data_IF_371672853667
#
_entry.id   IF_371672853667
#
_cell.length_a   1.000
_cell.length_b   1.000
_cell.length_c   1.000
_cell.angle_alpha   90.00
_cell.angle_beta   90.00
_cell.angle_gamma   90.00
#
_symmetry.space_group_name_H-M   'P 1'
#
loop_
_entity.id
_entity.type
_entity.pdbx_description
1 polymer ?
#
# COMPACT_ATOMS: atom_id res chain seq x y z
N UNK A 1 16.82 -1.07 9.52
CA UNK A 1 14.91 -1.03 9.29
C UNK A 1 14.62 -0.09 10.37
N UNK A 2 14.28 -0.50 11.46
CA UNK A 2 13.18 -0.01 12.18
C UNK A 2 13.43 1.65 12.28
N UNK A 3 14.88 2.18 12.46
CA UNK A 3 14.74 3.86 12.66
C UNK A 3 14.63 4.28 11.38
N UNK A 4 14.72 4.19 9.73
CA UNK A 4 14.39 4.24 8.95
C UNK A 4 13.02 4.52 8.84
N UNK A 5 11.85 3.50 8.70
CA UNK A 5 10.50 3.31 9.21
C UNK A 5 9.92 4.24 10.33
N UNK A 6 10.52 4.04 11.31
CA UNK A 6 9.84 5.49 12.26
C UNK A 6 10.19 6.15 11.65
N UNK A 7 11.45 7.05 11.47
CA UNK A 7 11.30 8.07 10.69
C UNK A 7 10.69 8.55 9.83
N UNK A 8 10.04 7.66 8.82
CA UNK A 8 8.89 7.65 8.00
C UNK A 8 7.91 7.59 8.28
N UNK A 9 7.20 6.91 8.89
CA UNK A 9 6.07 7.11 9.23
C UNK A 9 5.65 8.33 10.41
N UNK A 10 6.99 8.99 11.26
CA UNK A 10 6.73 10.36 11.71
C UNK A 10 6.94 11.40 10.42
N UNK A 11 7.20 11.51 9.66
CA UNK A 11 7.96 12.21 8.53
C UNK A 11 6.39 12.25 8.10
N UNK A 12 5.35 11.08 7.69
CA UNK A 12 4.14 11.30 7.52
C UNK A 12 3.19 12.36 8.23
N UNK A 13 3.24 11.75 9.65
CA UNK A 13 2.20 12.30 10.54
C UNK A 13 2.58 14.01 10.75
N UNK A 14 3.94 14.57 10.58
CA UNK A 14 4.13 15.59 10.68
C UNK A 14 4.19 16.60 9.44
N UNK A 15 3.37 16.13 8.33
CA UNK A 15 3.51 16.37 7.34
C UNK A 15 1.90 17.01 6.80
N UNK A 16 0.92 16.86 7.28
CA UNK A 16 -0.26 17.15 7.29
C UNK A 16 -0.54 18.17 5.72
N UNK A 17 0.16 19.20 5.86
CA UNK A 17 -0.11 20.56 4.84
C UNK A 17 0.87 20.23 3.43
N UNK A 18 1.77 18.82 3.35
CA UNK A 18 2.68 19.30 2.31
C UNK A 18 1.89 18.44 1.65
N UNK A 19 1.55 18.69 -0.13
CA UNK A 19 1.06 17.64 -0.61
C UNK A 19 1.85 16.40 -0.96
N UNK A 20 0.90 15.05 -1.30
CA UNK A 20 1.12 13.71 -1.34
C UNK A 20 2.21 13.25 -2.13
N UNK A 21 2.61 14.46 -3.61
CA UNK A 21 3.53 14.03 -4.37
C UNK A 21 4.49 14.20 -3.58
N UNK A 22 4.83 15.57 -3.62
CA UNK A 22 5.94 16.28 -2.60
C UNK A 22 6.86 15.47 -1.68
N UNK A 23 5.63 15.20 -0.79
CA UNK A 23 6.13 14.20 0.30
C UNK A 23 6.19 12.77 -0.39
N UNK A 24 6.16 12.77 -0.94
CA UNK A 24 6.21 11.22 -1.55
C UNK A 24 7.87 11.08 -2.14
N UNK A 25 8.28 12.02 -2.98
CA UNK A 25 9.27 12.12 -3.53
C UNK A 25 10.51 12.45 -2.26
N UNK A 26 10.16 13.12 -1.16
CA UNK A 26 11.24 13.34 -0.24
C UNK A 26 10.80 11.78 0.96
N UNK A 27 10.53 11.04 0.79
CA UNK A 27 10.10 9.79 0.84
C UNK A 27 11.07 8.68 0.35
N UNK A 28 10.97 8.62 -0.58
CA UNK A 28 11.62 7.82 -1.62
C UNK A 28 13.16 8.22 -1.91
N UNK A 29 13.37 9.13 -2.07
CA UNK A 29 14.74 9.71 -2.17
C UNK A 29 16.05 9.19 -0.62
N UNK A 30 15.22 8.63 0.69
CA UNK A 30 15.27 8.07 1.57
C UNK A 30 15.40 7.01 1.23
N UNK A 31 14.17 6.08 1.59
CA UNK A 31 13.86 4.65 1.66
C UNK A 31 14.69 4.32 0.43
N UNK A 32 15.03 4.55 -0.96
CA UNK A 32 15.96 3.56 -1.67
C UNK A 32 17.22 3.23 -1.88
N UNK A 33 17.22 4.45 -0.32
CA UNK A 33 19.48 4.46 -0.13
C UNK A 33 19.06 2.81 0.62
N UNK A 34 18.08 2.56 1.11
CA UNK A 34 18.30 1.44 2.32
C UNK A 34 17.90 0.22 1.20
N UNK A 35 18.70 -1.22 0.96
CA UNK A 35 18.21 -2.07 0.26
C UNK A 35 16.80 -2.97 0.97
N UNK A 36 16.44 -3.65 -0.07
CA UNK A 36 15.58 -4.69 0.61
C UNK A 36 14.31 -4.20 1.23
N UNK A 37 14.72 -2.56 1.37
CA UNK A 37 12.97 -1.94 1.82
C UNK A 37 11.86 -2.21 2.05
N UNK A 38 10.78 -2.41 2.74
CA UNK A 38 9.61 -3.08 2.64
C UNK A 38 8.55 -1.81 2.61
N UNK A 39 8.11 -1.42 1.51
CA UNK A 39 7.23 0.36 1.44
C UNK A 39 5.75 -0.41 2.10
N UNK A 40 5.53 -1.94 2.07
CA UNK A 40 3.79 -1.86 2.93
C UNK A 40 4.11 -1.23 3.96
N UNK A 41 4.84 -1.11 4.95
CA UNK A 41 4.38 -0.76 6.53
C UNK A 41 4.31 1.01 6.11
N UNK A 42 4.97 1.70 5.56
CA UNK A 42 4.87 2.90 5.08
C UNK A 42 3.75 3.73 4.69
N UNK A 43 3.11 2.65 3.77
CA UNK A 43 2.04 2.92 2.77
C UNK A 43 1.01 2.76 3.91
N UNK A 44 0.98 1.53 4.85
CA UNK A 44 -0.23 1.47 5.87
C UNK A 44 -0.26 2.46 6.80
N UNK A 45 0.90 3.53 7.20
CA UNK A 45 0.83 4.02 8.17
C UNK A 45 0.33 5.36 7.10
N UNK A 46 0.64 5.44 6.20
CA UNK A 46 0.08 6.71 5.23
C UNK A 46 -1.32 6.63 5.33
N UNK A 47 -2.04 5.32 4.80
CA UNK A 47 -3.59 5.37 4.98
C UNK A 47 -4.06 5.56 6.15
N UNK A 48 -4.26 4.97 7.19
CA UNK A 48 -3.96 4.98 8.58
C UNK A 48 -3.86 6.63 9.01
N UNK A 49 -3.35 7.68 8.59
CA UNK A 49 -2.82 8.44 8.62
C UNK A 49 -3.45 9.55 7.50
N UNK A 50 -4.85 8.97 7.30
CA UNK A 50 -5.38 9.76 6.08
C UNK A 50 -5.42 9.72 4.67
N UNK A 51 -4.04 10.02 4.23
CA UNK A 51 -3.71 10.01 3.36
C UNK A 51 -3.44 9.04 2.46
N UNK A 52 -4.84 8.29 1.74
CA UNK A 52 -4.86 7.02 1.41
C UNK A 52 -4.01 7.45 -0.41
N UNK A 53 -4.24 8.62 -0.98
CA UNK A 53 -3.30 8.53 -2.39
C UNK A 53 -2.21 8.23 -2.42
N UNK A 54 -0.99 8.88 -1.05
CA UNK A 54 0.00 8.86 -0.45
C UNK A 54 0.20 7.41 -0.53
N UNK A 55 -0.26 6.96 0.17
CA UNK A 55 -0.49 5.31 0.50
C UNK A 55 -0.30 4.37 -1.55
N UNK A 56 -1.21 4.37 -1.83
CA UNK A 56 -1.45 4.40 -3.13
C UNK A 56 -0.39 3.95 -4.00
N UNK A 57 0.38 5.96 -4.02
CA UNK A 57 1.53 5.63 -4.51
C UNK A 57 3.04 4.86 -4.20
N UNK A 58 2.52 4.85 -2.34
CA UNK A 58 4.00 3.86 -2.12
C UNK A 58 3.53 2.98 -2.54
N UNK A 59 2.60 1.98 -2.88
CA UNK A 59 2.29 0.62 -2.57
C UNK A 59 3.14 0.57 -4.27
N UNK A 60 3.14 1.50 -5.01
CA UNK A 60 3.88 1.06 -6.77
C UNK A 60 4.81 0.71 -6.86
N UNK A 61 5.62 1.50 -5.47
CA UNK A 61 7.24 0.88 -5.20
C UNK A 61 7.29 -0.26 -4.84
N UNK A 62 6.38 -0.95 -4.12
CA UNK A 62 6.65 -2.38 -3.25
C UNK A 62 6.49 -3.05 -4.73
N UNK A 63 8.11 -3.97 -4.59
CA UNK A 63 8.44 -4.90 -5.82
C UNK A 63 8.02 -6.36 -5.12
N UNK A 64 7.52 -6.64 -3.55
CA UNK A 64 7.03 -7.71 -3.29
C UNK A 64 5.42 -7.97 -4.04
N UNK A 65 4.74 -8.74 -4.80
CA UNK A 65 3.55 -8.77 -5.02
C UNK A 65 2.35 -9.45 -3.65
N UNK A 66 3.21 -10.61 -3.19
CA UNK A 66 2.85 -10.94 -1.60
C UNK A 66 2.51 -9.99 -0.73
N UNK A 67 3.08 -8.47 -0.75
CA UNK A 67 2.77 -7.60 0.23
C UNK A 67 1.81 -5.99 -0.47
N UNK A 68 2.55 -6.47 -1.91
CA UNK A 68 1.57 -5.30 -2.13
C UNK A 68 0.28 -5.53 -2.62
N UNK A 69 -0.11 -6.85 -2.94
CA UNK A 69 -1.86 -7.04 -3.13
C UNK A 69 -2.20 -6.97 -2.13
N UNK A 70 -2.15 -7.33 -0.60
CA UNK A 70 -3.09 -7.30 0.59
C UNK A 70 -3.04 -5.60 0.68
N UNK A 71 -2.30 -4.93 0.29
CA UNK A 71 -1.97 -3.60 0.96
C UNK A 71 -3.00 -2.81 0.46
N UNK A 72 -3.33 -3.02 -1.04
CA UNK A 72 -4.22 -2.70 -2.34
C UNK A 72 -5.45 -2.77 -1.73
N UNK A 73 -5.95 -3.75 -1.35
CA UNK A 73 -6.50 -4.52 -1.22
C UNK A 73 -7.28 -3.93 0.89
N UNK A 74 -6.78 -3.35 1.44
CA UNK A 74 -6.67 -2.65 2.56
C UNK A 74 -6.93 -1.84 2.35
N UNK A 75 -6.50 -0.56 1.39
CA UNK A 75 -6.97 0.16 1.23
C UNK A 75 -8.07 1.00 -0.11
N UNK A 76 -8.83 -0.20 -0.35
CA UNK A 76 -9.96 -0.39 -1.01
C UNK A 76 -9.53 -0.36 -2.41
N UNK A 77 -8.45 -0.43 -2.93
CA UNK A 77 -8.16 -0.21 -4.28
C UNK A 77 -8.15 -1.84 -5.18
N UNK A 78 -9.34 -2.09 -5.13
CA UNK A 78 -9.97 -3.60 -5.30
C UNK A 78 -9.73 -4.10 -6.97
N UNK A 79 -9.61 -3.22 -7.83
CA UNK A 79 -9.18 -2.90 -9.15
C UNK A 79 -7.97 -3.56 -9.35
N UNK A 80 -7.27 -2.39 -9.21
CA UNK A 80 -5.49 -2.53 -8.96
C UNK A 80 -4.76 -3.89 -8.27
N UNK A 81 -5.67 -4.05 -7.55
CA UNK A 81 -5.06 -5.38 -6.45
C UNK A 81 -5.46 -6.66 -7.60
N UNK A 82 -6.44 -6.84 -8.36
CA UNK A 82 -7.10 -7.91 -9.27
C UNK A 82 -6.06 -7.76 -10.29
N UNK A 83 -5.97 -6.68 -11.45
CA UNK A 83 -4.48 -6.44 -12.35
C UNK A 83 -3.55 -6.74 -11.67
N UNK A 84 -2.60 -6.29 -10.22
CA UNK A 84 -1.76 -6.70 -10.16
C UNK A 84 -1.36 -8.33 -9.35
N UNK A 85 -2.60 -8.76 -9.53
CA UNK A 85 -2.09 -10.28 -8.87
C UNK A 85 -2.67 -11.50 -9.81
N UNK A 86 -2.78 -10.71 -11.01
CA UNK A 86 -3.12 -11.70 -12.97
C UNK A 86 -1.63 -11.24 -13.19
N UNK A 87 -0.91 -10.11 -13.06
CA UNK A 87 0.07 -9.49 -13.68
C UNK A 87 1.48 -10.41 -12.88
N UNK A 88 0.98 -10.90 -11.69
CA UNK A 88 2.22 -11.35 -11.12
C UNK A 88 2.42 -12.94 -11.10
N UNK A 89 0.94 -13.62 -11.81
CA UNK A 89 1.25 -15.35 -12.16
C UNK A 89 1.10 -15.99 -10.99
N UNK A 90 1.06 -15.63 -9.55
CA UNK A 90 0.75 -15.93 -8.58
C UNK A 90 -1.07 -16.41 -7.89
N UNK A 91 -1.28 -17.54 -8.43
CA UNK A 91 -2.62 -18.10 -7.72
C UNK A 91 -3.45 -17.99 -7.22
N UNK A 92 -2.38 -17.89 -5.83
CA UNK A 92 -2.76 -17.56 -4.49
C UNK A 92 -3.24 -15.98 -4.09
N UNK A 93 -2.23 -15.12 -5.29
CA UNK A 93 -2.71 -13.61 -4.91
C UNK A 93 -4.05 -13.35 -5.62
N UNK A 94 -4.34 -14.19 -7.12
CA UNK A 94 -5.38 -13.94 -7.73
C UNK A 94 -6.54 -14.45 -6.93
N UNK A 95 -6.57 -15.86 -5.95
CA UNK A 95 -7.65 -16.66 -5.34
C UNK A 95 -8.03 -15.60 -3.91
N UNK A 96 -7.04 -14.99 -3.39
CA UNK A 96 -6.64 -13.75 -2.37
C UNK A 96 -7.91 -12.85 -2.80
N UNK A 97 -7.28 -11.69 -3.56
CA UNK A 97 -8.50 -10.63 -4.48
C UNK A 97 -9.87 -11.43 -4.44
N UNK A 98 -9.85 -12.40 -5.32
CA UNK A 98 -11.15 -12.86 -5.87
C UNK A 98 -12.15 -13.01 -4.58
N UNK A 99 -11.58 -14.09 -3.90
CA UNK A 99 -12.26 -13.90 -3.04
C UNK A 99 -12.32 -13.05 -1.35
N UNK A 100 -11.74 -11.81 -1.17
CA UNK A 100 -11.69 -10.65 -0.81
C UNK A 100 -13.11 -10.24 -1.50
N UNK A 101 -13.37 -9.55 -2.63
CA UNK A 101 -14.19 -8.80 -3.62
C UNK A 101 -15.72 -9.73 -3.29
N UNK A 102 -15.60 -11.39 -3.14
CA UNK A 102 -16.60 -11.78 -3.36
C UNK A 102 -17.36 -11.72 -2.00
N UNK A 103 -16.60 -11.57 -0.64
CA UNK A 103 -16.79 -11.51 0.64
C UNK A 103 -17.73 -9.97 0.76
N UNK A 104 -16.97 -9.31 0.09
CA UNK A 104 -17.16 -7.57 0.23
C UNK A 104 -18.59 -7.80 -0.42
N UNK A 105 -18.65 -8.28 -1.59
CA UNK A 105 -20.44 -8.31 -2.44
C UNK A 105 -21.41 -9.23 -1.04
N UNK A 106 -20.90 -10.46 -0.77
CA UNK A 106 -21.97 -11.30 0.23
C UNK A 106 -22.29 -10.53 1.37
N UNK A 107 -21.79 -9.41 1.90
CA UNK A 107 -21.86 -8.64 2.99
C UNK A 107 -22.82 -7.44 2.56
N UNK A 108 -22.35 -6.78 1.07
CA UNK A 108 -23.46 -6.12 1.07
C UNK A 108 -24.91 -6.63 0.96
N UNK A 109 -24.89 -7.19 0.59
CA UNK A 109 -26.13 -8.20 -0.50
C UNK A 109 -27.21 -8.49 1.48
N UNK A 110 -26.20 -8.52 2.34
CA UNK A 110 -27.32 -9.25 3.68
C UNK A 110 -27.71 -7.46 4.31
N UNK A 111 -27.01 -6.34 4.02
CA UNK A 111 -27.46 -5.03 5.00
C UNK A 111 -28.54 -4.19 4.10
#
# INVERSE_FOLDING_TARGET
EVVIMHWACEKITASAAIPDVVLLEGLLDKLRLCKGISYAAVAAHADNSGRRKLAAMLVDHESQSSKQIPLLLSIDEQDKALQKSIDSGDTDLVYLVLFHIWQKISVEKVN
#
